data_IF_575063656203
#
_entry.id   IF_575063656203
#
_cell.length_a   1.000
_cell.length_b   1.000
_cell.length_c   1.000
_cell.angle_alpha   90.00
_cell.angle_beta   90.00
_cell.angle_gamma   90.00
#
_symmetry.space_group_name_H-M   'P 1'
#
loop_
_entity.id
_entity.type
_entity.pdbx_description
1 polymer ?
#
# COMPACT_ATOMS: atom_id res chain seq x y z
N UNK A 1 -10.53 14.21 13.18
CA UNK A 1 -10.36 12.66 12.73
C UNK A 1 -8.55 12.25 13.71
N UNK A 2 -8.05 11.47 14.14
CA UNK A 2 -7.12 11.69 14.64
C UNK A 2 -5.99 10.70 13.78
N UNK A 3 -5.22 11.49 13.69
CA UNK A 3 -4.04 10.89 12.21
C UNK A 3 -3.61 9.65 12.41
N UNK A 4 -3.91 8.92 14.10
CA UNK A 4 -3.17 7.71 14.35
C UNK A 4 -4.33 6.88 14.10
N UNK A 5 -5.89 7.18 13.59
CA UNK A 5 -6.44 5.94 13.05
C UNK A 5 -6.82 5.56 11.78
N UNK A 6 -5.55 6.77 11.02
CA UNK A 6 -5.47 6.43 9.19
C UNK A 6 -4.32 5.37 9.30
N UNK A 7 -3.40 5.74 10.14
CA UNK A 7 -2.30 4.62 10.07
C UNK A 7 -2.86 3.13 10.46
N UNK A 8 -3.50 3.17 11.45
CA UNK A 8 -4.06 1.64 12.16
C UNK A 8 -4.52 0.97 11.20
N UNK A 9 -5.74 1.66 9.98
CA UNK A 9 -6.30 1.64 9.02
C UNK A 9 -6.10 0.72 8.13
N UNK A 10 -4.74 1.53 7.31
CA UNK A 10 -3.88 1.28 6.50
C UNK A 10 -2.99 -0.10 6.90
N UNK A 11 -2.66 -0.09 7.96
CA UNK A 11 -2.03 -1.12 7.98
C UNK A 11 -2.84 -2.44 8.58
N UNK A 12 -3.75 -2.27 8.64
CA UNK A 12 -4.81 -3.72 8.82
C UNK A 12 -4.95 -4.70 8.18
N UNK A 13 -4.98 -4.19 6.43
CA UNK A 13 -4.86 -5.08 5.59
C UNK A 13 -3.32 -5.83 5.14
N UNK A 14 -3.67 -6.88 4.67
CA UNK A 14 -2.11 -7.77 4.12
C UNK A 14 -1.71 -7.53 3.28
N UNK A 15 -2.41 -6.95 1.77
CA UNK A 15 -1.82 -6.88 0.74
C UNK A 15 -1.50 -5.28 0.82
N UNK A 16 -1.71 -3.97 1.79
CA UNK A 16 -0.90 -2.88 2.58
C UNK A 16 0.10 -3.10 2.69
N UNK A 17 0.38 -3.86 3.88
CA UNK A 17 1.29 -4.60 4.56
C UNK A 17 2.42 -4.94 3.61
N UNK A 18 2.07 -5.74 2.86
CA UNK A 18 2.95 -6.37 1.83
C UNK A 18 3.31 -5.80 1.05
N UNK A 19 2.66 -4.68 0.42
CA UNK A 19 3.22 -3.74 -0.57
C UNK A 19 4.83 -2.77 0.04
N UNK A 20 4.14 -2.13 1.35
CA UNK A 20 5.35 -1.49 2.11
C UNK A 20 6.34 -2.24 2.80
N UNK A 21 6.63 -4.11 2.90
CA UNK A 21 7.70 -4.59 2.50
C UNK A 21 8.37 -4.98 1.22
N UNK A 22 7.56 -4.66 0.02
CA UNK A 22 8.37 -4.21 -1.31
C UNK A 22 9.13 -3.63 -1.25
N UNK A 23 8.53 -2.22 -1.00
CA UNK A 23 9.05 -0.85 -1.20
C UNK A 23 9.91 -1.00 -0.02
N UNK A 24 10.02 -1.22 1.05
CA UNK A 24 11.27 -1.64 1.81
C UNK A 24 12.67 -1.95 0.99
N UNK A 25 12.06 -2.86 0.37
CA UNK A 25 13.85 -3.49 -0.64
C UNK A 25 13.84 -2.41 -1.75
N UNK A 26 12.85 -0.92 -1.65
CA UNK A 26 13.71 -0.35 -3.34
C UNK A 26 12.09 -0.01 -3.58
N UNK A 27 12.17 1.23 -4.50
CA UNK A 27 11.56 1.77 -5.37
C UNK A 27 11.01 0.93 -6.41
N UNK A 28 9.63 0.43 -6.50
CA UNK A 28 8.30 0.24 -7.65
C UNK A 28 7.52 0.98 -8.26
N UNK A 29 7.44 0.42 -9.26
CA UNK A 29 6.03 1.43 -10.25
C UNK A 29 4.88 0.34 -9.50
N UNK A 30 3.97 1.05 -9.60
CA UNK A 30 2.50 0.26 -9.36
C UNK A 30 2.56 -0.66 -10.17
N UNK A 31 2.97 -1.19 -11.39
CA UNK A 31 2.92 -1.92 -12.34
C UNK A 31 3.95 -2.86 -12.40
N UNK A 32 5.34 -2.64 -11.16
CA UNK A 32 5.77 -3.49 -11.03
C UNK A 32 5.37 -4.78 -9.24
N UNK A 33 4.81 -3.55 -8.81
CA UNK A 33 3.73 -3.93 -7.79
C UNK A 33 2.74 -5.09 -7.83
N UNK A 34 2.24 -4.32 -8.77
CA UNK A 34 1.04 -5.44 -9.20
C UNK A 34 1.56 -7.17 -10.19
N UNK A 35 2.58 -6.67 -10.60
CA UNK A 35 2.97 -8.14 -10.99
C UNK A 35 3.34 -9.12 -9.83
N UNK A 36 3.30 -8.80 -8.63
CA UNK A 36 3.62 -9.66 -7.55
C UNK A 36 2.48 -10.02 -6.71
N UNK A 37 1.25 -9.58 -7.01
CA UNK A 37 -0.54 -9.77 -6.69
C UNK A 37 -1.24 -10.29 -7.12
N UNK A 38 -2.43 -11.42 -7.20
CA UNK A 38 -3.38 -11.89 -7.98
C UNK A 38 -4.62 -10.69 -7.77
N UNK A 39 -4.40 -9.40 -7.97
CA UNK A 39 -5.01 -8.67 -8.12
C UNK A 39 -5.25 -7.28 -9.31
N UNK A 40 -6.19 -6.61 -9.49
CA UNK A 40 -5.98 -5.75 -10.81
C UNK A 40 -5.00 -4.68 -10.45
N UNK A 41 -4.72 -3.74 -11.80
CA UNK A 41 -3.25 -2.72 -11.16
C UNK A 41 -4.44 -1.52 -10.43
N UNK A 42 -5.68 -1.36 -10.56
CA UNK A 42 -6.74 -0.57 -9.94
C UNK A 42 -6.42 -0.50 -8.59
N UNK A 43 -6.93 -1.84 -8.11
CA UNK A 43 -6.86 -2.34 -7.21
C UNK A 43 -5.63 -2.15 -6.32
N UNK A 44 -4.64 -2.00 -6.55
CA UNK A 44 -2.98 -1.33 -6.38
C UNK A 44 -3.00 -0.10 -6.19
N UNK A 45 -3.36 0.42 -7.39
CA UNK A 45 -3.58 2.02 -7.12
C UNK A 45 -4.24 2.48 -5.96
N UNK A 46 -5.69 1.93 -5.68
CA UNK A 46 -6.11 2.20 -4.40
C UNK A 46 -6.15 1.72 -2.78
N UNK A 47 -5.10 0.86 -3.02
CA UNK A 47 -4.08 0.65 -1.90
C UNK A 47 -2.77 1.37 -1.61
N UNK A 48 -1.94 1.91 -2.71
CA UNK A 48 -1.40 2.96 -2.70
C UNK A 48 -1.45 4.14 -2.27
N UNK A 49 -2.67 4.83 -2.29
CA UNK A 49 -3.48 5.80 -2.11
C UNK A 49 -4.33 5.93 -0.61
N UNK A 50 -4.49 4.81 -0.08
CA UNK A 50 -4.64 4.54 1.26
C UNK A 50 -3.51 4.96 2.10
N UNK A 51 -2.37 4.09 1.37
CA UNK A 51 -1.05 4.21 2.37
C UNK A 51 -0.07 6.01 2.19
N UNK A 52 -0.60 6.71 1.19
CA UNK A 52 -0.44 7.79 0.80
C UNK A 52 -0.91 8.82 1.52
N UNK A 53 -2.46 8.52 2.24
CA UNK A 53 -3.50 9.47 3.04
C UNK A 53 -2.98 8.99 4.45
N UNK A 54 -2.33 7.99 4.76
CA UNK A 54 -1.73 7.49 5.53
C UNK A 54 -0.32 7.90 6.01
N UNK A 55 0.43 8.58 4.92
CA UNK A 55 1.40 9.31 5.47
C UNK A 55 2.71 7.62 5.03
N UNK A 56 2.55 6.52 4.80
CA UNK A 56 2.72 5.46 4.55
C UNK A 56 4.13 5.21 3.00
N UNK A 57 3.65 6.24 2.21
CA UNK A 57 4.30 5.60 0.98
C UNK A 57 4.36 7.58 0.41
#
# INVERSE_FOLDING_TARGET
>A
MEPGSLVFKALADPTRRRILDLLRAGDLSAGDLAAGFDITKASISHHLNLLKQAGLV
#
